data_IF_220751783984
#
_entry.id   IF_220751783984
#
_cell.length_a   1.000
_cell.length_b   1.000
_cell.length_c   1.000
_cell.angle_alpha   90.00
_cell.angle_beta   90.00
_cell.angle_gamma   90.00
#
_symmetry.space_group_name_H-M   'P 1'
#
loop_
_entity.id
_entity.type
_entity.pdbx_description
1 polymer ?
#
# COMPACT_ATOMS: atom_id res chain seq x y z
N UNK A 1 5.34 -10.25 9.29
CA UNK A 1 4.45 -9.35 9.18
C UNK A 1 4.82 -7.72 9.17
N UNK A 2 4.20 -7.79 10.40
CA UNK A 2 5.05 -6.22 11.08
C UNK A 2 6.33 -5.70 10.93
N UNK A 3 7.02 -7.00 11.55
CA UNK A 3 8.47 -6.59 11.30
C UNK A 3 9.06 -6.16 9.76
N UNK A 4 8.43 -6.83 9.00
CA UNK A 4 8.87 -6.89 7.53
C UNK A 4 8.91 -5.36 7.12
N UNK A 5 7.31 -4.93 7.59
CA UNK A 5 6.97 -3.53 6.49
C UNK A 5 7.78 -2.60 7.72
N UNK A 6 8.14 -2.46 9.31
CA UNK A 6 8.73 -1.60 9.52
C UNK A 6 10.06 -1.62 9.08
N UNK A 7 11.00 -2.89 8.77
CA UNK A 7 12.06 -2.79 8.39
C UNK A 7 12.40 -1.87 6.90
N UNK A 8 11.15 -2.05 6.21
CA UNK A 8 10.63 -1.60 4.47
C UNK A 8 10.93 0.10 4.90
N UNK A 9 10.51 0.53 5.64
CA UNK A 9 9.57 2.07 5.68
C UNK A 9 10.93 2.62 6.70
N UNK A 10 11.59 2.01 7.07
CA UNK A 10 13.84 2.39 7.70
C UNK A 10 14.24 2.46 6.61
N UNK A 11 14.36 1.63 5.66
CA UNK A 11 15.19 1.39 4.47
C UNK A 11 14.86 2.37 3.42
N UNK A 12 13.46 2.91 3.01
CA UNK A 12 13.18 4.07 2.64
C UNK A 12 13.65 5.39 2.86
N UNK A 13 13.71 5.34 4.50
CA UNK A 13 13.65 6.55 4.93
C UNK A 13 15.33 7.19 5.05
N UNK A 14 16.40 5.53 5.46
CA UNK A 14 17.43 5.40 4.73
C UNK A 14 18.18 6.09 3.67
N UNK A 15 17.42 5.66 2.14
CA UNK A 15 17.56 6.18 1.12
C UNK A 15 17.31 7.35 1.02
N UNK A 16 16.06 8.40 1.41
CA UNK A 16 15.55 9.64 1.36
C UNK A 16 16.87 10.58 2.07
N UNK A 17 17.34 10.26 3.19
CA UNK A 17 18.26 10.58 3.89
C UNK A 17 19.56 11.28 3.41
N UNK A 18 19.60 10.24 2.55
CA UNK A 18 20.81 10.62 1.67
C UNK A 18 20.67 11.74 0.55
N UNK A 19 19.50 11.62 -0.28
CA UNK A 19 18.97 13.05 -0.84
C UNK A 19 19.40 14.11 -0.29
N UNK A 20 19.00 14.67 1.10
CA UNK A 20 19.13 15.95 1.81
C UNK A 20 18.05 15.93 2.94
N UNK A 21 18.70 16.97 3.76
CA UNK A 21 17.82 17.38 4.94
C UNK A 21 16.02 17.65 4.32
N UNK A 22 16.17 18.74 3.25
CA UNK A 22 15.06 19.09 2.87
C UNK A 22 14.06 17.95 2.66
N UNK A 23 14.48 16.91 1.65
CA UNK A 23 14.02 15.79 1.15
C UNK A 23 13.06 14.95 2.43
N UNK A 24 13.93 14.53 3.10
CA UNK A 24 13.95 13.78 4.39
C UNK A 24 12.83 14.53 5.25
N UNK A 25 12.70 15.99 5.23
CA UNK A 25 11.77 16.83 6.08
C UNK A 25 10.31 16.59 5.28
N UNK A 26 10.68 16.64 3.80
CA UNK A 26 9.34 16.74 3.30
C UNK A 26 8.87 15.33 3.43
N UNK A 27 9.43 14.10 3.55
CA UNK A 27 9.06 12.78 3.29
C UNK A 27 8.03 12.49 4.87
N UNK A 28 8.70 13.01 5.73
CA UNK A 28 8.27 13.10 7.28
C UNK A 28 6.96 13.50 6.80
N UNK A 29 6.71 14.94 6.19
CA UNK A 29 5.35 15.46 6.24
C UNK A 29 4.30 14.50 5.20
N UNK A 30 4.85 13.82 4.47
CA UNK A 30 3.90 13.52 3.49
C UNK A 30 3.55 12.00 3.94
N UNK A 31 4.59 11.72 5.09
CA UNK A 31 3.96 10.12 5.48
C UNK A 31 3.16 10.17 7.13
N UNK A 32 3.48 10.95 7.34
CA UNK A 32 2.12 11.66 8.35
C UNK A 32 0.97 11.60 7.90
N UNK A 33 0.36 12.44 6.89
CA UNK A 33 -0.55 12.31 6.16
C UNK A 33 -0.69 11.27 5.25
N UNK A 34 0.20 9.82 4.82
CA UNK A 34 -0.25 9.27 4.50
C UNK A 34 -0.88 8.30 5.25
N UNK A 35 -0.10 8.64 6.27
CA UNK A 35 -0.79 7.30 7.77
C UNK A 35 -2.11 7.13 8.25
N UNK A 36 -2.96 9.26 7.84
CA UNK A 36 -4.12 9.13 7.70
C UNK A 36 -5.38 7.90 6.94
N UNK A 37 -5.12 8.06 5.69
CA UNK A 37 -5.00 6.78 4.70
C UNK A 37 -4.80 5.72 4.65
N UNK A 38 -3.93 5.41 5.56
CA UNK A 38 -3.64 3.71 5.62
C UNK A 38 -4.19 3.35 6.72
N UNK A 39 -4.98 4.20 7.40
CA UNK A 39 -5.90 3.87 9.03
C UNK A 39 -6.98 2.68 7.90
N UNK A 40 -7.51 3.47 6.84
CA UNK A 40 -8.85 3.15 6.28
C UNK A 40 -7.87 1.72 5.56
N UNK A 41 -7.16 1.85 4.91
CA UNK A 41 -6.80 0.87 4.33
C UNK A 41 -6.51 -0.58 5.11
N UNK A 42 -6.07 -0.45 6.11
CA UNK A 42 -5.80 -1.23 7.52
C UNK A 42 -6.81 -1.93 7.64
N UNK A 43 -7.47 -1.10 8.27
CA UNK A 43 -9.22 -1.76 9.09
C UNK A 43 -10.08 -2.31 7.96
N UNK A 44 -10.59 -2.43 6.58
CA UNK A 44 -10.65 -2.28 5.74
C UNK A 44 -10.16 -4.09 5.27
N UNK A 45 -8.62 -3.98 5.18
CA UNK A 45 -7.58 -5.17 5.05
C UNK A 45 -8.08 -5.66 6.31
N UNK A 46 -7.62 -5.73 7.27
CA UNK A 46 -8.48 -6.56 8.48
C UNK A 46 -9.59 -7.40 8.16
N UNK A 47 -10.38 -6.40 8.05
CA UNK A 47 -12.10 -7.04 7.96
C UNK A 47 -12.20 -8.23 6.80
N UNK A 48 -11.67 -8.01 5.96
CA UNK A 48 -11.48 -9.06 5.08
C UNK A 48 -10.94 -9.96 4.99
N UNK A 49 -9.50 -10.52 5.72
CA UNK A 49 -9.04 -11.45 6.50
C UNK A 49 -9.90 -11.92 7.05
N UNK A 50 -10.81 -11.56 8.00
CA UNK A 50 -11.79 -12.44 9.09
C UNK A 50 -12.76 -12.69 8.52
N UNK A 51 -13.68 -12.17 7.53
CA UNK A 51 -14.84 -12.64 6.53
C UNK A 51 -14.52 -13.59 5.99
N UNK A 52 -13.27 -13.35 4.66
CA UNK A 52 -12.55 -14.56 3.80
C UNK A 52 -12.44 -15.92 5.01
N UNK A 53 -11.99 -15.67 6.08
CA UNK A 53 -11.93 -16.69 6.67
C UNK A 53 -12.90 -17.50 7.31
N UNK A 54 -14.48 -16.83 7.61
CA UNK A 54 -15.38 -17.50 7.92
C UNK A 54 -15.90 -18.01 6.79
N UNK A 55 -16.06 -17.33 5.17
CA UNK A 55 -16.49 -18.02 4.22
C UNK A 55 -15.89 -19.28 3.76
N UNK A 56 -14.29 -19.52 4.06
CA UNK A 56 -13.48 -20.65 3.53
C UNK A 56 -14.35 -21.68 4.56
N UNK A 57 -14.66 -21.48 5.97
CA UNK A 57 -15.13 -22.11 7.06
C UNK A 57 -16.62 -22.50 6.82
N UNK A 58 -17.21 -22.04 6.22
CA UNK A 58 -18.81 -22.11 5.23
C UNK A 58 -18.94 -23.03 4.39
N UNK A 59 -17.26 -22.80 4.25
CA UNK A 59 -17.61 -24.09 2.44
C UNK A 59 -17.67 -22.94 1.38
N UNK A 60 -18.20 -21.38 1.33
CA UNK A 60 -18.57 -20.59 0.27
C UNK A 60 -17.24 -20.02 -0.29
N UNK A 61 -16.34 -20.93 -0.90
CA UNK A 61 -15.44 -20.04 -1.29
C UNK A 61 -15.53 -19.14 -2.30
N UNK A 62 -16.71 -19.33 -3.16
CA UNK A 62 -17.17 -18.83 -4.74
C UNK A 62 -17.13 -17.12 -4.11
N UNK A 63 -16.94 -17.03 -2.83
CA UNK A 63 -18.14 -15.53 -2.44
C UNK A 63 -16.99 -14.61 -1.97
N UNK A 64 -15.79 -15.29 -2.11
CA UNK A 64 -14.40 -14.65 -1.81
C UNK A 64 -14.09 -13.43 -2.45
N UNK A 65 -14.27 -13.35 -3.87
CA UNK A 65 -13.99 -12.20 -4.88
C UNK A 65 -15.12 -11.37 -4.90
N UNK A 66 -16.26 -11.69 -4.60
CA UNK A 66 -17.34 -10.97 -4.58
C UNK A 66 -17.32 -9.93 -3.43
N UNK A 67 -16.70 -10.90 -2.49
CA UNK A 67 -16.75 -9.94 -0.87
C UNK A 67 -15.10 -8.55 -0.54
N UNK A 68 -14.03 -8.94 -1.48
CA UNK A 68 -13.19 -8.28 -1.60
C UNK A 68 -13.77 -7.17 -2.40
N UNK A 69 -14.34 -7.40 -3.75
CA UNK A 69 -14.94 -6.63 -4.60
C UNK A 69 -15.93 -5.58 -3.75
N UNK A 70 -16.48 -5.84 -2.79
CA UNK A 70 -17.18 -5.10 -2.32
C UNK A 70 -16.99 -3.77 -1.15
N UNK A 71 -15.85 -4.77 -0.53
CA UNK A 71 -15.08 -3.73 0.10
C UNK A 71 -14.23 -2.86 -0.22
N UNK A 72 -13.32 -3.26 -1.25
CA UNK A 72 -12.32 -2.20 -2.31
C UNK A 72 -13.44 -1.17 -2.81
N UNK A 73 -14.94 -1.80 -3.07
CA UNK A 73 -16.04 -0.28 -3.56
C UNK A 73 -16.02 0.52 -2.40
N UNK A 74 -16.73 -0.13 -0.84
CA UNK A 74 -16.71 0.60 0.37
C UNK A 74 -15.17 1.58 0.08
N UNK A 75 -13.68 0.95 0.22
CA UNK A 75 -13.19 2.15 0.40
C UNK A 75 -12.62 2.99 -0.55
N UNK A 76 -13.45 3.12 -1.53
CA UNK A 76 -13.00 3.72 -2.57
C UNK A 76 -14.44 4.84 -2.15
N UNK A 77 -15.27 4.39 -2.13
CA UNK A 77 -16.57 5.06 -1.87
C UNK A 77 -16.11 6.56 -0.48
N UNK A 78 -15.13 5.70 0.31
CA UNK A 78 -14.93 6.40 1.72
C UNK A 78 -13.41 7.24 1.26
N UNK A 79 -12.69 6.86 0.57
CA UNK A 79 -10.93 7.04 0.38
C UNK A 79 -11.19 8.79 -0.96
N UNK A 80 -11.85 8.40 -2.15
CA UNK A 80 -11.84 9.32 -2.64
C UNK A 80 -12.52 10.79 -2.08
N UNK A 81 -13.77 10.81 -1.83
CA UNK A 81 -13.70 12.35 -1.08
C UNK A 81 -12.96 12.78 -0.45
N UNK A 82 -11.83 11.36 0.66
CA UNK A 82 -11.10 12.38 1.54
C UNK A 82 -10.03 12.51 0.63
N UNK A 83 -9.51 12.20 -0.03
CA UNK A 83 -8.34 12.53 -1.01
C UNK A 83 -8.44 13.99 -2.37
N UNK A 84 -9.78 13.96 -2.54
CA UNK A 84 -10.39 15.16 -3.18
C UNK A 84 -9.90 16.74 -1.93
N UNK A 85 -10.95 16.31 -0.86
CA UNK A 85 -10.47 17.27 0.43
C UNK A 85 -8.75 17.80 -0.05
N UNK A 86 -7.99 16.37 0.56
CA UNK A 86 -6.93 16.43 0.66
C UNK A 86 -5.97 17.42 -0.61
N UNK A 87 -6.76 16.45 -1.85
CA UNK A 87 -6.13 17.73 -2.51
C UNK A 87 -6.13 19.24 -2.99
N UNK A 88 -7.40 19.56 -2.30
CA UNK A 88 -8.17 20.81 -2.80
C UNK A 88 -7.36 21.75 -1.48
N UNK A 89 -7.34 20.63 -0.42
CA UNK A 89 -6.52 21.40 0.99
C UNK A 89 -4.95 21.62 1.09
N UNK A 90 -4.05 20.66 0.01
CA UNK A 90 -3.16 20.63 0.33
C UNK A 90 -1.90 21.58 0.95
N UNK A 91 -2.12 22.99 0.40
CA UNK A 91 -1.44 24.04 0.87
C UNK A 91 -1.56 24.18 2.55
N UNK A 92 -2.94 24.23 3.33
CA UNK A 92 -3.17 24.05 4.26
C UNK A 92 -2.73 23.60 5.03
N UNK A 93 -2.51 22.32 4.53
CA UNK A 93 -2.04 20.59 5.07
C UNK A 93 -0.70 20.70 5.07
N UNK A 94 0.14 21.14 4.11
CA UNK A 94 1.35 21.05 4.45
C UNK A 94 1.79 22.05 5.16
N UNK A 95 1.10 23.31 5.32
CA UNK A 95 1.87 24.53 5.64
C UNK A 95 1.61 24.54 6.94
N UNK A 96 0.26 23.31 7.72
CA UNK A 96 0.85 23.54 9.06
C UNK A 96 1.91 22.55 9.44
N UNK A 97 2.43 21.87 8.81
CA UNK A 97 4.04 21.38 9.24
C UNK A 97 4.64 21.96 8.98
N UNK A 98 4.81 23.24 8.22
CA UNK A 98 5.86 23.74 8.29
C UNK A 98 5.50 25.14 7.68
N UNK A 99 6.34 26.24 7.93
CA UNK A 99 6.10 27.53 7.26
C UNK A 99 7.20 27.71 6.30
N UNK A 100 8.38 26.81 5.44
CA UNK A 100 8.92 27.24 4.87
C UNK A 100 8.40 27.35 3.31
N UNK A 101 8.18 28.32 2.36
CA UNK A 101 7.46 28.00 0.98
C UNK A 101 8.51 27.59 0.34
N UNK A 102 9.57 26.80 0.08
CA UNK A 102 10.43 25.92 -0.69
C UNK A 102 10.10 24.35 0.04
N UNK A 103 9.50 24.10 1.31
CA UNK A 103 9.44 22.78 1.53
C UNK A 103 7.71 22.41 0.81
N UNK A 104 6.89 23.57 1.06
CA UNK A 104 5.87 23.65 0.67
C UNK A 104 5.75 23.27 -0.70
N UNK A 105 6.13 23.80 -2.11
CA UNK A 105 6.41 23.70 -3.21
C UNK A 105 6.79 22.25 -3.55
N UNK A 106 8.06 22.10 -2.80
CA UNK A 106 8.76 20.29 -2.76
C UNK A 106 7.80 19.38 -2.56
N UNK A 107 7.22 19.45 -1.54
CA UNK A 107 6.43 18.39 -1.05
C UNK A 107 5.29 17.85 -2.02
N UNK A 108 4.74 19.06 -2.75
CA UNK A 108 3.07 18.95 -4.06
C UNK A 108 3.54 17.56 -4.48
N UNK A 109 4.58 16.95 -5.14
CA UNK A 109 4.79 15.95 -6.21
C UNK A 109 4.49 14.37 -5.48
N UNK A 110 5.54 14.74 -4.14
CA UNK A 110 5.76 13.67 -3.50
C UNK A 110 4.32 12.89 -2.75
N UNK A 111 3.61 14.66 -2.52
CA UNK A 111 2.15 14.07 -1.65
C UNK A 111 0.99 13.97 -2.86
N UNK A 112 1.03 14.18 -4.10
CA UNK A 112 0.34 13.62 -5.35
C UNK A 112 0.23 12.42 -5.58
N UNK A 113 1.75 12.22 -5.26
CA UNK A 113 2.31 11.03 -5.93
C UNK A 113 1.65 9.45 -4.88
N UNK A 114 1.37 9.79 -3.49
CA UNK A 114 1.14 9.34 -2.34
C UNK A 114 -0.29 9.13 -2.59
N UNK A 115 -0.96 10.25 -2.81
CA UNK A 115 -2.78 10.20 -2.38
C UNK A 115 -2.93 9.12 -3.64
N UNK A 116 -2.28 9.32 -4.84
CA UNK A 116 -2.65 8.30 -6.10
C UNK A 116 -2.07 7.38 -5.25
N UNK A 117 -1.55 6.68 -4.55
CA UNK A 117 -0.72 5.56 -4.19
C UNK A 117 -2.13 4.64 -3.41
N UNK A 118 -3.03 5.31 -3.14
CA UNK A 118 -4.32 4.64 -2.39
C UNK A 118 -5.17 3.31 -3.29
N UNK A 119 -5.02 4.75 -4.54
CA UNK A 119 -5.75 3.58 -6.19
C UNK A 119 -5.12 1.96 -5.93
N UNK A 120 -4.25 1.42 -5.62
CA UNK A 120 -3.36 0.32 -5.55
C UNK A 120 -3.08 -0.21 -4.53
N UNK A 121 -3.16 0.91 -3.08
CA UNK A 121 -2.82 0.17 -2.07
C UNK A 121 -3.87 -0.55 -1.40
N UNK A 122 -5.34 0.13 -1.96
CA UNK A 122 -6.56 -0.62 -1.02
C UNK A 122 -6.48 -2.08 -1.82
N UNK A 123 -6.78 -2.28 -2.92
CA UNK A 123 -7.41 -3.50 -3.69
C UNK A 123 -5.89 -4.22 -3.18
N UNK A 124 -4.54 -3.38 -3.18
CA UNK A 124 -3.58 -4.90 -2.79
C UNK A 124 -3.92 -5.26 -1.29
N UNK A 125 -3.53 -4.38 -0.62
CA UNK A 125 -3.82 -4.91 0.99
C UNK A 125 -4.77 -5.48 1.31
N UNK A 126 -6.37 -5.54 0.37
CA UNK A 126 -7.05 -6.00 0.62
C UNK A 126 -7.31 -7.48 -0.04
N UNK A 127 -6.46 -8.16 -1.56
CA UNK A 127 -6.44 -8.93 -1.46
C UNK A 127 -4.98 -10.12 -0.47
N UNK A 128 -4.04 -8.80 -0.49
CA UNK A 128 -3.22 -9.80 0.87
C UNK A 128 -4.22 -10.13 1.70
N UNK A 129 -5.13 -9.82 2.37
CA UNK A 129 -5.53 -10.04 4.18
C UNK A 129 -6.27 -10.93 3.23
N UNK A 130 -7.03 -11.10 2.08
CA UNK A 130 -8.06 -12.25 1.66
C UNK A 130 -7.17 -13.35 1.44
N UNK A 131 -6.09 -13.23 1.19
CA UNK A 131 -5.21 -14.57 0.63
C UNK A 131 -4.69 -15.07 2.36
N UNK A 132 -4.16 -14.25 2.96
CA UNK A 132 -4.14 -14.43 4.26
C UNK A 132 -5.30 -15.14 5.32
N UNK A 133 -6.73 -15.05 4.95
CA UNK A 133 -7.84 -15.42 5.68
C UNK A 133 -8.18 -16.91 5.10
N UNK A 134 -7.66 -17.40 3.89
CA UNK A 134 -7.43 -18.44 3.54
C UNK A 134 -6.85 -19.39 4.58
N UNK A 135 -5.90 -19.26 5.43
CA UNK A 135 -4.84 -19.76 5.85
C UNK A 135 -3.65 -19.76 6.02
N UNK A 136 -3.45 -19.76 4.22
CA UNK A 136 -2.37 -19.35 4.05
C UNK A 136 -1.16 -18.73 3.95
N UNK A 137 -0.56 -18.70 5.13
CA UNK A 137 0.50 -17.64 6.07
C UNK A 137 1.81 -17.78 5.82
N UNK A 138 2.01 -18.88 5.01
CA UNK A 138 3.32 -19.16 4.56
C UNK A 138 3.93 -18.66 3.46
N UNK A 139 2.38 -19.04 2.44
CA UNK A 139 2.33 -18.41 1.43
C UNK A 139 2.84 -16.64 0.78
N UNK A 140 1.86 -15.80 2.07
CA UNK A 140 1.64 -14.86 1.94
C UNK A 140 3.03 -14.01 2.34
N UNK A 141 3.62 -14.76 3.86
CA UNK A 141 5.02 -14.39 3.96
C UNK A 141 6.16 -14.56 2.36
N UNK A 142 6.01 -15.58 2.12
CA UNK A 142 7.14 -15.15 0.59
C UNK A 142 6.54 -14.44 -0.29
N UNK A 143 5.08 -14.24 -0.62
CA UNK A 143 5.06 -12.84 -1.39
C UNK A 143 5.37 -11.44 -0.75
N UNK A 144 5.22 -11.21 0.73
CA UNK A 144 6.26 -10.77 1.30
C UNK A 144 7.51 -10.02 1.10
N UNK A 145 8.67 -11.31 1.35
CA UNK A 145 9.81 -11.20 1.31
C UNK A 145 10.20 -10.91 -0.35
N UNK A 146 9.27 -11.65 -1.64
CA UNK A 146 9.68 -11.60 -2.62
C UNK A 146 9.29 -10.15 -3.26
N UNK A 147 8.57 -9.32 -2.44
CA UNK A 147 8.04 -8.03 -3.17
C UNK A 147 8.98 -6.94 -2.21
N UNK A 148 9.48 -7.20 -1.36
CA UNK A 148 10.49 -6.55 -0.69
C UNK A 148 11.73 -6.73 -1.23
N UNK A 149 12.37 -7.66 -1.65
CA UNK A 149 13.44 -8.01 -2.45
C UNK A 149 13.61 -6.97 -3.90
N UNK A 150 12.83 -6.92 -4.41
CA UNK A 150 12.00 -6.50 -5.97
C UNK A 150 11.92 -4.58 -5.20
N UNK A 151 11.52 -4.63 -3.90
CA UNK A 151 11.32 -3.14 -3.90
C UNK A 151 12.67 -2.52 -3.35
N UNK A 152 13.68 -3.37 -2.45
CA UNK A 152 14.81 -2.75 -2.38
C UNK A 152 15.52 -2.79 -3.72
N UNK A 153 16.02 -4.02 -4.23
CA UNK A 153 16.77 -3.64 -5.88
C UNK A 153 16.14 -2.73 -6.60
N UNK A 154 15.16 -2.22 -7.07
CA UNK A 154 14.17 -0.69 -6.81
C UNK A 154 14.64 0.41 -6.37
N UNK A 155 14.56 0.35 -5.39
CA UNK A 155 15.39 1.28 -4.46
C UNK A 155 17.26 1.99 -4.33
N UNK A 156 17.69 0.98 -4.46
CA UNK A 156 19.05 0.32 -4.63
C UNK A 156 19.34 1.35 -6.10
N UNK A 157 18.43 0.80 -7.46
CA UNK A 157 18.82 1.31 -8.69
C UNK A 157 18.80 2.81 -8.67
N UNK A 158 17.68 3.22 -7.77
CA UNK A 158 17.01 4.34 -8.20
C UNK A 158 18.67 5.35 -7.12
N UNK A 159 19.23 5.06 -6.48
CA UNK A 159 20.48 6.16 -5.36
C UNK A 159 21.90 5.34 -6.51
N UNK A 160 21.51 5.02 -7.26
CA UNK A 160 22.47 5.62 -8.97
C UNK A 160 22.12 6.58 -9.85
N UNK A 161 20.98 6.82 -9.81
CA UNK A 161 20.16 7.99 -10.37
C UNK A 161 19.79 9.07 -9.97
N UNK A 162 20.15 10.12 -10.56
CA UNK A 162 19.24 11.49 -10.12
C UNK A 162 17.55 11.69 -10.73
N UNK A 163 17.36 11.20 -9.81
CA UNK A 163 15.44 11.39 -9.65
C UNK A 163 14.95 12.12 -8.49
N UNK A 164 14.14 12.23 -8.83
CA UNK A 164 13.21 13.32 -8.06
C UNK A 164 12.70 12.64 -6.40
N UNK A 165 12.40 13.27 -5.61
CA UNK A 165 11.90 12.48 -4.32
C UNK A 165 10.22 11.97 -4.72
N UNK A 166 10.20 12.70 -5.77
CA UNK A 166 8.17 12.03 -6.00
C UNK A 166 8.81 10.70 -6.94
N UNK A 167 9.78 9.91 -7.47
CA UNK A 167 10.26 9.23 -8.10
C UNK A 167 10.59 7.92 -6.88
N UNK A 168 11.10 8.32 -5.40
CA UNK A 168 10.98 7.14 -4.28
C UNK A 168 9.83 6.96 -4.13
N UNK A 169 8.91 8.35 -3.79
CA UNK A 169 7.30 7.52 -3.28
C UNK A 169 7.02 6.83 -4.23
N UNK A 170 7.12 6.67 -5.78
CA UNK A 170 6.36 5.86 -6.51
C UNK A 170 7.05 4.47 -7.02
N UNK A 171 7.83 4.07 -5.95
CA UNK A 171 8.14 2.87 -5.97
C UNK A 171 7.51 2.22 -4.98
N UNK A 172 6.39 3.02 -4.08
CA UNK A 172 5.52 2.57 -3.00
C UNK A 172 3.99 1.55 -3.80
N UNK A 173 4.41 2.13 -5.25
CA UNK A 173 3.31 1.67 -6.16
C UNK A 173 3.82 0.61 -6.73
N UNK A 174 5.12 0.14 -6.92
CA UNK A 174 5.51 -1.34 -7.18
C UNK A 174 5.13 -2.22 -6.32
N UNK A 175 5.61 -1.92 -4.84
CA UNK A 175 5.45 -2.98 -3.45
C UNK A 175 3.92 -3.33 -3.65
N UNK A 176 3.07 -2.41 -3.86
CA UNK A 176 1.38 -2.81 -3.40
C UNK A 176 0.88 -3.19 -5.02
N UNK A 177 1.34 -3.05 -5.94
CA UNK A 177 0.67 -3.68 -6.96
C UNK A 177 1.38 -5.19 -7.29
N UNK A 178 2.61 -5.52 -6.69
CA UNK A 178 3.37 -6.53 -6.74
C UNK A 178 2.79 -7.59 -5.63
N UNK A 179 2.25 -7.09 -4.25
CA UNK A 179 1.63 -7.89 -3.21
C UNK A 179 -0.14 -8.16 -3.99
N UNK A 180 -0.39 -7.61 -4.35
CA UNK A 180 -1.92 -7.64 -4.88
C UNK A 180 -2.18 -8.71 -6.11
N UNK A 181 -1.36 -8.58 -6.87
CA UNK A 181 -1.25 -9.26 -7.80
C UNK A 181 -1.13 -10.82 -7.66
N UNK A 182 0.23 -11.47 -7.04
CA UNK A 182 1.00 -12.42 -6.04
C UNK A 182 -0.57 -12.82 -6.05
N UNK A 183 -1.10 -12.17 -4.90
CA UNK A 183 -2.01 -12.45 -3.83
C UNK A 183 -3.58 -12.59 -4.52
N UNK A 184 -4.04 -12.44 -5.68
CA UNK A 184 -4.94 -12.33 -6.93
C UNK A 184 -4.96 -13.95 -7.38
N UNK A 185 -3.07 -13.87 -8.27
CA UNK A 185 -2.95 -15.25 -8.65
C UNK A 185 -3.42 -16.57 -7.56
N UNK A 186 -2.98 -16.14 -6.56
CA UNK A 186 -2.99 -17.17 -5.35
C UNK A 186 -4.72 -17.74 -5.28
N UNK A 187 -5.33 -16.74 -5.05
CA UNK A 187 -6.82 -16.73 -4.94
C UNK A 187 -7.42 -17.46 -6.07
N UNK A 188 -6.81 -17.44 -7.03
CA UNK A 188 -7.54 -17.71 -8.43
C UNK A 188 -7.37 -19.10 -8.31
N UNK A 189 -5.91 -19.65 -8.54
CA UNK A 189 -5.09 -20.66 -7.84
C UNK A 189 -6.11 -21.59 -7.57
N UNK A 190 -6.23 -21.20 -5.61
CA UNK A 190 -7.19 -21.97 -4.99
C UNK A 190 -8.62 -22.63 -5.26
N UNK A 191 -8.99 -21.16 -5.84
CA UNK A 191 -10.54 -21.30 -6.69
C UNK A 191 -10.47 -22.75 -7.53
N UNK A 192 -9.78 -22.32 -8.24
CA UNK A 192 -9.76 -23.71 -9.02
C UNK A 192 -9.00 -25.45 -8.93
N UNK A 193 -8.53 -24.89 -7.95
CA UNK A 193 -7.79 -26.39 -7.69
C UNK A 193 -9.04 -27.16 -6.92
N UNK A 194 -9.52 -26.67 -6.27
CA UNK A 194 -11.02 -27.64 -6.00
C UNK A 194 -12.19 -27.73 -6.94
N UNK A 195 -12.21 -27.88 -8.24
CA UNK A 195 -12.74 -28.31 -9.17
C UNK A 195 -12.39 -29.67 -9.52
N UNK A 196 -11.28 -29.88 -9.38
CA UNK A 196 -10.73 -31.36 -10.18
C UNK A 196 -10.66 -32.20 -9.52
N UNK A 197 -11.32 -32.59 -7.89
CA UNK A 197 -11.21 -33.35 -7.00
C UNK A 197 -12.42 -33.89 -7.58
N UNK A 198 -13.11 -35.28 -7.53
CA UNK A 198 -14.52 -35.84 -7.36
C UNK A 198 -14.64 -35.77 -6.34
#
# INVERSE_FOLDING_TARGET
QFFTSVAIWFLFFVAIERLGETELAVSNIVRSVSALFSVIVNALAGVTGSLVSNLIGAGEKKKVFPLCHKIIRLGYATGIPLIALALFFHQPIIGAYTENPGIVQLAWAPFLVMLLNYFFALPGYVYLNAATGTGATRTVFIFQVTTTIAYLFCLWGLDSCDVTLATYWAVEYLYVILLGTQSVIYLKSVSYTHLTLP
#
